data_IF_990507470806
#
_entry.id   IF_990507470806
#
_cell.length_a   1.000
_cell.length_b   1.000
_cell.length_c   1.000
_cell.angle_alpha   90.00
_cell.angle_beta   90.00
_cell.angle_gamma   90.00
#
_symmetry.space_group_name_H-M   'P 1'
#
loop_
_entity.id
_entity.type
_entity.pdbx_description
1 polymer ?
#
# COMPACT_ATOMS: atom_id res chain seq x y z
N UNK A 1 -30.19 -74.37 -31.18
CA UNK A 1 -30.18 -73.21 -30.08
C UNK A 1 -29.08 -73.26 -29.15
N UNK A 2 -28.58 -71.91 -29.17
CA UNK A 2 -28.07 -71.59 -28.15
C UNK A 2 -26.94 -70.24 -28.39
N UNK A 3 -27.92 -69.11 -28.83
CA UNK A 3 -27.46 -67.77 -28.91
C UNK A 3 -28.08 -66.85 -27.51
N UNK A 4 -27.24 -66.02 -26.89
CA UNK A 4 -27.06 -64.91 -25.73
C UNK A 4 -26.94 -65.66 -24.80
N UNK A 5 -25.55 -64.96 -24.62
CA UNK A 5 -24.92 -64.59 -23.29
C UNK A 5 -23.49 -63.89 -23.77
N UNK A 6 -23.63 -63.04 -24.54
CA UNK A 6 -22.36 -62.51 -25.00
C UNK A 6 -22.32 -60.89 -24.73
N UNK A 7 -23.66 -60.09 -24.71
CA UNK A 7 -23.71 -58.61 -24.94
C UNK A 7 -23.91 -57.68 -23.52
N UNK A 8 -24.37 -58.71 -22.67
CA UNK A 8 -24.76 -58.19 -21.12
C UNK A 8 -23.33 -57.33 -20.78
N UNK A 9 -22.02 -58.17 -21.23
CA UNK A 9 -20.46 -57.31 -19.96
C UNK A 9 -20.28 -56.38 -20.79
N UNK A 10 -20.27 -55.47 -21.67
CA UNK A 10 -20.03 -54.79 -22.19
C UNK A 10 -20.25 -53.34 -22.01
N UNK A 11 -21.62 -52.84 -21.62
CA UNK A 11 -22.30 -51.70 -21.16
C UNK A 11 -21.62 -51.26 -19.99
N UNK A 12 -21.35 -52.28 -19.16
CA UNK A 12 -20.75 -51.81 -17.31
C UNK A 12 -19.21 -51.39 -17.48
N UNK A 13 -18.49 -51.21 -18.28
CA UNK A 13 -17.60 -50.80 -18.25
C UNK A 13 -17.07 -49.56 -19.00
N UNK A 14 -17.83 -49.03 -19.31
CA UNK A 14 -18.24 -47.62 -20.37
C UNK A 14 -18.54 -46.56 -19.11
N UNK A 15 -19.36 -46.65 -18.29
CA UNK A 15 -19.89 -45.84 -17.77
C UNK A 15 -18.91 -45.24 -16.51
N UNK A 16 -18.22 -46.22 -15.90
CA UNK A 16 -17.28 -46.07 -14.95
C UNK A 16 -15.91 -45.01 -15.10
N UNK A 17 -15.31 -44.97 -16.43
CA UNK A 17 -14.65 -44.43 -17.18
C UNK A 17 -14.99 -42.83 -17.25
N UNK A 18 -16.28 -42.48 -17.60
CA UNK A 18 -16.18 -41.28 -18.02
C UNK A 18 -16.54 -40.84 -16.48
N UNK A 19 -16.90 -41.27 -15.47
CA UNK A 19 -17.03 -40.27 -14.07
C UNK A 19 -15.98 -40.36 -13.37
N UNK A 20 -15.00 -41.02 -13.54
CA UNK A 20 -13.15 -40.88 -13.15
C UNK A 20 -12.67 -39.62 -13.87
N UNK A 21 -12.62 -39.70 -15.08
CA UNK A 21 -12.32 -38.59 -16.04
C UNK A 21 -13.07 -37.01 -15.78
N UNK A 22 -14.14 -37.01 -15.19
CA UNK A 22 -15.30 -36.12 -14.56
C UNK A 22 -14.39 -35.58 -13.27
N UNK A 23 -14.38 -36.16 -12.65
CA UNK A 23 -13.97 -35.58 -11.19
C UNK A 23 -12.58 -35.23 -10.82
N UNK A 24 -11.51 -35.78 -12.08
CA UNK A 24 -9.90 -35.65 -12.55
C UNK A 24 -10.32 -34.29 -12.49
N UNK A 25 -10.38 -33.48 -13.72
CA UNK A 25 -10.91 -32.43 -14.26
C UNK A 25 -11.69 -31.95 -13.47
N UNK A 26 -12.42 -32.03 -12.54
CA UNK A 26 -12.97 -31.32 -11.42
C UNK A 26 -11.87 -30.49 -10.22
N UNK A 27 -11.40 -31.58 -9.99
CA UNK A 27 -10.17 -31.45 -8.90
C UNK A 27 -9.23 -30.90 -9.22
N UNK A 28 -8.60 -30.55 -10.62
CA UNK A 28 -7.61 -29.61 -11.33
C UNK A 28 -8.23 -28.52 -11.66
N UNK A 29 -9.19 -27.92 -12.01
CA UNK A 29 -9.90 -26.72 -12.02
C UNK A 29 -9.94 -25.89 -10.46
N UNK A 30 -10.37 -26.81 -9.27
CA UNK A 30 -10.57 -26.27 -8.07
C UNK A 30 -8.86 -26.02 -7.27
N UNK A 31 -7.94 -26.42 -7.89
CA UNK A 31 -6.90 -26.06 -7.23
C UNK A 31 -6.31 -24.91 -7.77
N UNK A 32 -6.58 -24.34 -9.12
CA UNK A 32 -6.04 -23.70 -9.92
C UNK A 32 -7.44 -22.53 -10.45
N UNK A 33 -8.37 -21.84 -9.22
CA UNK A 33 -9.51 -21.29 -10.06
C UNK A 33 -9.14 -20.08 -10.92
N UNK A 34 -7.90 -19.69 -11.35
CA UNK A 34 -7.45 -18.65 -12.63
C UNK A 34 -7.42 -19.15 -13.31
N UNK A 35 -7.04 -20.37 -13.18
CA UNK A 35 -6.63 -20.62 -14.99
C UNK A 35 -7.16 -20.02 -16.46
N UNK A 36 -6.59 -19.88 -17.33
CA UNK A 36 -7.21 -19.61 -18.75
C UNK A 36 -7.61 -17.20 -18.14
N UNK A 37 -7.71 -17.10 -16.64
CA UNK A 37 -7.87 -15.88 -16.76
C UNK A 37 -6.65 -15.36 -16.59
N UNK A 38 -6.40 -13.74 -17.06
CA UNK A 38 -5.68 -12.68 -17.33
C UNK A 38 -5.69 -11.36 -16.46
N UNK A 39 -4.63 -11.27 -15.67
CA UNK A 39 -4.66 -10.01 -14.80
C UNK A 39 -3.77 -8.87 -14.96
N UNK A 40 -4.21 -7.73 -15.01
CA UNK A 40 -4.08 -6.67 -14.79
C UNK A 40 -3.43 -6.00 -13.18
N UNK A 41 -2.24 -5.78 -12.70
CA UNK A 41 -2.32 -5.02 -11.52
C UNK A 41 -2.07 -3.52 -11.97
N UNK A 42 -2.15 -2.57 -11.56
CA UNK A 42 -1.89 -1.20 -11.19
C UNK A 42 -1.09 -1.12 -9.68
N UNK A 43 0.16 -0.46 -10.03
CA UNK A 43 1.30 0.45 -8.70
C UNK A 43 1.67 1.32 -9.09
N UNK A 44 1.90 1.87 -7.73
CA UNK A 44 2.34 3.62 -7.89
C UNK A 44 3.81 3.44 -8.03
N UNK A 45 4.31 4.36 -8.89
CA UNK A 45 5.93 4.43 -9.65
C UNK A 45 6.88 4.99 -8.15
N UNK A 46 6.83 4.08 -6.91
CA UNK A 46 7.02 4.11 -5.90
C UNK A 46 7.78 2.52 -5.51
N UNK A 47 8.90 2.37 -5.67
CA UNK A 47 9.77 0.96 -5.51
C UNK A 47 9.00 0.37 -3.86
N UNK A 48 9.42 1.03 -3.16
CA UNK A 48 9.33 0.94 -1.20
C UNK A 48 8.06 -0.01 -1.01
N UNK A 49 6.81 0.48 -1.93
CA UNK A 49 5.86 -0.20 -2.22
C UNK A 49 5.75 -1.30 -2.59
N UNK A 50 6.31 -1.61 -3.72
CA UNK A 50 6.63 -2.53 -4.59
C UNK A 50 6.06 -4.14 -3.93
N UNK A 51 7.24 -3.90 -2.94
CA UNK A 51 7.42 -5.43 -1.95
C UNK A 51 5.79 -6.04 -1.73
N UNK A 52 4.56 -5.54 -1.00
CA UNK A 52 3.31 -6.34 -1.24
C UNK A 52 2.62 -6.52 -2.56
N UNK A 53 3.34 -5.67 -3.51
CA UNK A 53 2.19 -5.96 -4.77
C UNK A 53 2.79 -6.96 -5.16
N UNK A 54 4.59 -7.60 -5.02
CA UNK A 54 5.17 -8.87 -5.52
C UNK A 54 4.62 -9.89 -4.81
N UNK A 55 4.25 -10.01 -3.67
CA UNK A 55 3.58 -10.56 -2.80
C UNK A 55 2.19 -11.24 -3.36
N UNK A 56 1.18 -10.41 -3.35
CA UNK A 56 -0.22 -10.47 -4.19
C UNK A 56 0.13 -10.84 -5.47
N UNK A 57 0.80 -10.46 -6.31
CA UNK A 57 0.80 -10.89 -7.63
C UNK A 57 1.35 -12.51 -7.95
N UNK A 58 2.55 -13.13 -6.43
CA UNK A 58 2.98 -14.69 -6.64
C UNK A 58 1.89 -15.25 -6.24
N UNK A 59 0.66 -14.40 -5.12
CA UNK A 59 0.16 -15.32 -5.04
C UNK A 59 -1.10 -15.77 -6.05
N UNK A 60 -1.43 -15.07 -6.60
CA UNK A 60 -2.49 -14.98 -7.55
C UNK A 60 -2.22 -16.04 -8.44
N UNK A 61 -0.41 -15.71 -9.15
CA UNK A 61 0.05 -17.13 -10.11
C UNK A 61 -0.23 -18.10 -9.76
N UNK A 62 0.37 -18.81 -8.11
CA UNK A 62 0.10 -19.80 -7.37
C UNK A 62 -1.36 -20.45 -7.92
N UNK A 63 -2.68 -19.83 -7.30
CA UNK A 63 -4.09 -19.49 -8.38
C UNK A 63 -4.26 -19.76 -9.32
N UNK A 64 -3.15 -19.42 -9.99
CA UNK A 64 -3.37 -20.23 -11.89
C UNK A 64 -3.59 -19.05 -12.38
N UNK A 65 -3.99 -18.01 -11.92
CA UNK A 65 -3.84 -16.55 -12.95
C UNK A 65 -2.61 -16.05 -13.72
N UNK A 66 -2.95 -15.89 -14.84
CA UNK A 66 -1.83 -15.34 -15.86
C UNK A 66 -1.38 -13.70 -15.23
N UNK A 67 -0.99 -12.91 -14.48
CA UNK A 67 -1.01 -12.02 -13.86
C UNK A 67 0.58 -11.36 -14.87
N UNK A 68 -0.10 -10.25 -15.57
CA UNK A 68 0.76 -9.48 -16.61
C UNK A 68 1.48 -8.29 -15.95
N UNK A 69 2.44 -7.70 -16.35
CA UNK A 69 3.44 -6.66 -15.88
C UNK A 69 2.45 -5.55 -15.01
N UNK A 70 2.46 -5.04 -14.05
CA UNK A 70 1.67 -4.33 -13.30
C UNK A 70 2.04 -2.49 -14.32
N UNK A 71 0.64 -2.15 -14.35
CA UNK A 71 0.98 -0.74 -15.14
C UNK A 71 1.38 0.41 -13.61
N UNK A 72 2.70 0.92 -13.74
CA UNK A 72 2.87 1.97 -12.72
C UNK A 72 2.64 3.05 -13.13
N UNK A 73 2.27 4.15 -12.08
CA UNK A 73 2.16 5.60 -12.59
C UNK A 73 1.76 6.21 -11.26
N UNK A 74 1.66 7.16 -11.36
CA UNK A 74 0.74 7.82 -10.23
C UNK A 74 -0.33 7.68 -9.65
N UNK A 75 -0.68 7.99 -7.94
CA UNK A 75 -1.70 6.99 -7.34
C UNK A 75 -2.98 7.63 -7.80
N UNK A 76 -3.03 8.76 -8.23
CA UNK A 76 -4.81 9.09 -8.53
C UNK A 76 -4.76 8.71 -10.10
N UNK A 77 -3.86 8.36 -11.04
CA UNK A 77 -4.04 7.93 -12.60
C UNK A 77 -4.14 5.97 -12.08
N UNK A 78 -3.63 5.61 -10.64
CA UNK A 78 -3.47 4.07 -10.68
C UNK A 78 -4.88 3.99 -9.96
N UNK A 79 -6.07 4.39 -8.96
CA UNK A 79 -6.99 4.14 -8.89
C UNK A 79 -7.99 4.37 -9.93
N UNK A 80 -7.59 5.93 -10.76
CA UNK A 80 -8.17 5.80 -11.86
C UNK A 80 -8.74 4.37 -12.79
N UNK A 81 -7.05 3.67 -13.01
CA UNK A 81 -7.34 2.65 -13.75
C UNK A 81 -7.97 1.26 -13.18
N UNK A 82 -8.28 0.89 -12.17
CA UNK A 82 -9.07 0.53 -11.76
C UNK A 82 -10.15 0.79 -11.27
N UNK A 83 -10.78 1.89 -11.26
CA UNK A 83 -12.15 1.95 -11.39
C UNK A 83 -12.82 2.18 -12.66
N UNK A 84 -11.96 1.98 -13.75
CA UNK A 84 -12.49 1.65 -14.93
C UNK A 84 -12.46 1.00 -15.81
N UNK A 85 -11.75 0.15 -15.19
CA UNK A 85 -11.46 -1.38 -15.72
C UNK A 85 -10.13 -1.37 -16.87
N UNK A 86 -9.54 -0.74 -16.51
CA UNK A 86 -7.88 -0.47 -17.24
C UNK A 86 -6.86 -1.11 -16.77
N UNK A 87 -7.12 -1.24 -15.11
CA UNK A 87 -6.62 -2.41 -14.36
C UNK A 87 -7.38 -3.04 -13.67
N UNK A 88 -7.47 -4.64 -12.65
CA UNK A 88 -8.13 -5.55 -12.36
C UNK A 88 -7.75 -4.89 -10.76
N UNK A 89 -6.57 -4.96 -10.17
CA UNK A 89 -6.45 -4.55 -9.07
C UNK A 89 -5.32 -3.74 -8.92
N UNK A 90 -5.34 -3.03 -7.47
CA UNK A 90 -3.96 -2.66 -6.62
C UNK A 90 -4.09 -2.99 -5.13
N UNK A 91 -2.89 -2.86 -4.26
CA UNK A 91 -2.81 -3.10 -3.20
C UNK A 91 -2.26 -2.19 -2.50
N UNK A 92 -2.35 -0.89 -2.90
CA UNK A 92 -2.01 0.43 -2.58
C UNK A 92 -2.74 1.49 -2.26
N UNK A 93 -3.81 1.45 -2.25
CA UNK A 93 -4.70 2.04 -1.78
C UNK A 93 -4.77 2.54 -0.44
N UNK A 94 -4.41 3.78 0.03
CA UNK A 94 -3.98 4.40 1.42
C UNK A 94 -5.35 4.78 2.04
N UNK A 95 -6.29 4.04 2.75
CA UNK A 95 -8.14 4.51 2.60
C UNK A 95 -8.21 5.83 2.92
N UNK A 96 -7.60 6.71 3.86
CA UNK A 96 -8.57 7.97 4.09
C UNK A 96 -7.39 8.82 2.99
N UNK A 97 -6.38 8.87 2.80
CA UNK A 97 -5.36 9.15 2.19
C UNK A 97 -5.75 9.69 0.75
N UNK A 98 -6.11 8.17 -0.05
CA UNK A 98 -6.52 8.31 -0.89
C UNK A 98 -8.22 8.24 -1.40
N UNK A 99 -9.15 8.91 -0.83
CA UNK A 99 -10.44 8.51 -0.57
C UNK A 99 -10.99 9.56 -1.12
N UNK A 100 -10.51 10.72 -1.87
CA UNK A 100 -11.16 11.34 -2.86
C UNK A 100 -10.51 10.91 -4.61
N UNK A 101 -9.19 10.34 -4.38
CA UNK A 101 -9.34 9.80 -5.88
C UNK A 101 -10.01 8.28 -5.98
N UNK A 102 -10.18 7.83 -4.89
CA UNK A 102 -11.41 6.57 -4.94
C UNK A 102 -12.88 7.19 -5.67
N UNK A 103 -13.39 7.93 -4.80
CA UNK A 103 -14.50 8.57 -4.75
C UNK A 103 -14.61 9.01 -6.11
N UNK A 104 -13.67 9.97 -7.01
CA UNK A 104 -13.69 9.95 -8.41
C UNK A 104 -13.32 9.18 -8.93
N UNK A 105 -12.63 7.96 -9.19
CA UNK A 105 -13.03 7.04 -9.99
C UNK A 105 -14.07 6.46 -9.81
N UNK A 106 -15.06 6.71 -9.01
CA UNK A 106 -16.80 5.61 -9.09
C UNK A 106 -16.70 5.24 -8.02
N UNK A 107 -15.80 4.67 -6.26
CA UNK A 107 -16.20 4.74 -5.36
C UNK A 107 -16.44 3.43 -5.37
N UNK A 108 -17.25 3.11 -4.56
CA UNK A 108 -18.16 1.46 -4.36
C UNK A 108 -18.92 1.06 -5.59
N UNK A 109 -18.80 2.19 -6.56
CA UNK A 109 -19.83 1.69 -7.75
C UNK A 109 -18.81 1.03 -9.00
N UNK A 110 -17.95 1.39 -8.76
CA UNK A 110 -16.83 0.89 -9.67
C UNK A 110 -15.68 -0.15 -8.89
N UNK A 111 -15.45 -0.21 -7.84
CA UNK A 111 -14.20 -1.09 -6.76
C UNK A 111 -14.80 -1.64 -5.55
N UNK A 112 -14.42 -2.56 -5.28
CA UNK A 112 -14.20 -2.73 -4.43
C UNK A 112 -13.30 -3.30 -3.62
N UNK A 113 -13.21 -2.62 -2.21
CA UNK A 113 -12.40 -2.66 -0.83
C UNK A 113 -12.04 -3.96 0.09
N UNK A 114 -10.82 -4.86 -0.91
CA UNK A 114 -11.15 -6.02 -0.38
C UNK A 114 -10.51 -6.60 1.01
N UNK A 115 -9.74 -6.07 1.66
CA UNK A 115 -8.70 -6.12 2.77
C UNK A 115 -8.11 -5.42 3.36
N UNK A 116 -7.16 -4.86 4.33
CA UNK A 116 -6.43 -4.32 5.17
C UNK A 116 -4.84 -5.00 5.07
N UNK A 117 -4.35 -4.59 3.95
CA UNK A 117 -2.96 -5.65 3.29
C UNK A 117 -1.69 -4.66 4.25
N UNK A 118 -2.05 -3.57 4.87
CA UNK A 118 -1.01 -2.94 5.37
C UNK A 118 -1.82 -2.09 6.85
N UNK A 119 -2.34 -2.46 8.10
CA UNK A 119 -2.99 -1.82 8.99
C UNK A 119 -1.69 -0.15 10.34
N UNK A 120 -2.31 0.46 10.34
CA UNK A 120 -2.04 1.48 11.30
C UNK A 120 -0.72 2.26 10.75
N UNK A 121 -0.78 2.70 9.28
CA UNK A 121 0.39 3.25 8.89
C UNK A 121 0.28 4.41 9.28
N UNK A 122 0.87 5.20 9.56
CA UNK A 122 1.37 7.07 10.30
C UNK A 122 1.98 7.96 8.46
N UNK A 123 1.25 9.08 9.30
CA UNK A 123 1.90 10.00 8.40
C UNK A 123 2.14 11.46 9.32
N UNK A 124 2.74 12.25 9.20
CA UNK A 124 3.34 13.37 9.58
C UNK A 124 4.24 14.30 9.23
N UNK A 125 4.45 15.53 10.30
CA UNK A 125 5.75 16.15 10.19
C UNK A 125 6.92 16.00 11.37
N UNK A 126 7.87 15.55 11.32
CA UNK A 126 9.07 15.74 12.17
C UNK A 126 10.61 16.90 11.97
N UNK A 127 10.72 16.80 13.24
CA UNK A 127 11.48 18.05 13.01
C UNK A 127 12.84 17.02 14.02
N UNK A 128 14.19 17.57 13.68
CA UNK A 128 15.24 17.35 14.79
C UNK A 128 15.52 17.61 16.25
N UNK A 129 15.21 16.47 16.79
CA UNK A 129 15.04 16.14 18.35
C UNK A 129 16.25 17.35 19.02
N UNK A 130 17.31 17.53 18.65
CA UNK A 130 18.02 18.58 19.35
C UNK A 130 17.19 20.00 19.09
N UNK A 131 17.00 20.23 18.00
CA UNK A 131 16.08 21.77 17.85
C UNK A 131 15.13 21.68 18.17
N UNK A 132 14.29 20.62 18.37
CA UNK A 132 13.01 20.58 19.28
C UNK A 132 13.09 20.84 21.06
N UNK A 133 14.14 20.03 21.24
CA UNK A 133 14.42 20.29 22.52
C UNK A 133 15.19 21.80 23.44
N UNK A 134 16.27 22.28 21.89
CA UNK A 134 16.42 23.64 22.72
C UNK A 134 15.39 24.62 22.65
N UNK A 135 14.09 24.50 21.91
CA UNK A 135 13.57 25.41 22.12
C UNK A 135 12.25 25.34 22.11
N UNK A 136 12.29 24.23 22.64
CA UNK A 136 10.74 23.30 23.61
C UNK A 136 9.65 23.68 21.90
N UNK A 137 10.06 23.16 20.59
CA UNK A 137 9.51 23.37 19.50
C UNK A 137 8.40 21.84 20.43
N UNK A 138 6.98 21.81 20.17
CA UNK A 138 5.93 20.86 20.15
C UNK A 138 5.08 20.39 19.14
N UNK A 139 4.75 22.15 18.62
CA UNK A 139 3.62 21.70 17.74
C UNK A 139 4.25 22.41 16.18
N UNK A 140 3.88 21.95 14.82
CA UNK A 140 4.13 22.45 13.73
C UNK A 140 3.45 24.42 13.62
N UNK A 141 2.52 24.83 14.52
CA UNK A 141 2.26 26.03 14.84
C UNK A 141 2.96 26.71 15.69
N UNK A 142 4.36 25.96 16.32
CA UNK A 142 5.29 27.10 16.43
C UNK A 142 6.29 27.79 15.53
N UNK A 143 6.32 27.22 14.53
CA UNK A 143 6.81 27.72 13.39
C UNK A 143 5.86 29.08 12.25
N UNK A 144 4.76 29.25 13.07
CA UNK A 144 4.46 30.88 12.87
C UNK A 144 5.39 31.96 13.69
N UNK A 145 6.16 31.53 14.29
CA UNK A 145 7.02 32.46 15.17
C UNK A 145 8.74 32.63 14.01
N UNK A 146 8.68 33.92 13.69
CA UNK A 146 9.57 33.99 12.14
C UNK A 146 11.31 33.52 13.48
N UNK A 147 11.41 33.89 14.60
CA UNK A 147 12.78 33.08 15.34
C UNK A 147 12.97 31.85 15.28
N UNK A 148 11.90 31.00 15.32
CA UNK A 148 11.83 29.28 15.15
C UNK A 148 11.33 29.32 13.66
N UNK A 149 11.07 29.81 13.26
CA UNK A 149 11.04 29.19 11.24
C UNK A 149 12.36 29.46 10.75
N UNK A 150 13.13 30.28 11.16
CA UNK A 150 14.45 30.92 10.58
C UNK A 150 15.74 29.62 10.96
N UNK A 151 15.14 28.65 12.11
CA UNK A 151 16.03 27.31 13.10
C UNK A 151 16.14 26.67 11.40
N UNK A 152 15.31 26.57 10.27
CA UNK A 152 14.84 25.47 9.48
C UNK A 152 15.28 26.26 8.00
N UNK A 153 15.26 27.35 7.95
CA UNK A 153 15.31 28.11 6.78
C UNK A 153 16.82 27.70 6.21
N UNK A 154 16.66 26.95 4.65
CA UNK A 154 17.88 26.76 3.74
C UNK A 154 18.39 27.31 3.19
N UNK A 155 17.56 27.86 2.44
CA UNK A 155 17.68 28.64 1.41
C UNK A 155 17.86 30.49 1.70
N UNK A 156 17.66 30.77 2.88
CA UNK A 156 17.88 32.39 3.31
C UNK A 156 16.89 33.40 2.46
N UNK A 157 15.48 32.66 2.63
CA UNK A 157 14.28 33.28 2.73
C UNK A 157 13.61 33.92 3.46
N UNK A 158 14.20 33.22 4.82
CA UNK A 158 12.88 33.78 5.79
C UNK A 158 12.31 32.99 6.66
N UNK A 159 12.08 31.61 5.78
CA UNK A 159 10.63 30.90 5.97
C UNK A 159 11.13 29.40 6.33
N UNK A 160 10.43 28.43 7.23
CA UNK A 160 11.35 27.28 7.45
C UNK A 160 10.59 26.44 5.89
N UNK A 161 12.06 25.51 5.76
CA UNK A 161 11.74 24.87 4.68
C UNK A 161 11.25 23.25 4.78
N UNK A 162 10.11 23.14 4.62
CA UNK A 162 9.40 21.91 4.92
C UNK A 162 9.37 21.11 3.67
N UNK A 163 10.45 19.77 3.58
CA UNK A 163 10.81 18.68 2.52
C UNK A 163 9.01 17.69 2.70
N UNK A 164 8.41 18.31 1.74
CA UNK A 164 7.25 18.35 1.37
C UNK A 164 7.50 17.08 0.60
N UNK A 165 5.92 16.12 0.07
CA UNK A 165 6.29 14.99 -0.66
C UNK A 165 5.87 15.16 -2.26
N UNK A 166 5.72 14.37 -3.28
CA UNK A 166 5.95 14.42 -4.72
C UNK A 166 4.38 15.51 -4.72
N UNK A 167 4.37 16.39 -6.13
CA UNK A 167 3.12 16.75 -6.43
C UNK A 167 1.92 15.91 -7.28
N UNK A 168 1.00 15.74 -7.06
CA UNK A 168 -0.02 14.45 -6.90
C UNK A 168 -0.17 13.88 -6.36
N UNK A 169 0.86 12.94 -5.14
CA UNK A 169 0.04 12.70 -4.03
C UNK A 169 -0.64 13.36 -2.71
N UNK A 170 -1.29 12.27 -2.57
CA UNK A 170 -2.01 12.19 -1.54
C UNK A 170 -2.08 13.39 -0.68
N UNK A 171 -0.47 12.80 0.26
CA UNK A 171 -0.07 13.72 1.02
C UNK A 171 0.41 15.50 0.79
N UNK A 172 0.55 15.66 -0.57
CA UNK A 172 -0.11 17.30 -1.42
C UNK A 172 -0.82 17.69 -0.68
N UNK A 173 -2.14 17.20 -0.74
CA UNK A 173 -3.13 17.99 -0.60
C UNK A 173 -3.60 18.19 0.54
N UNK A 174 -2.96 17.32 1.97
CA UNK A 174 -2.88 17.37 3.10
C UNK A 174 -2.57 18.67 3.50
N UNK A 175 -0.69 18.53 3.27
CA UNK A 175 -0.03 19.75 3.69
C UNK A 175 -0.05 21.24 2.90
N UNK A 176 -1.04 21.13 1.79
CA UNK A 176 -1.19 22.43 1.12
C UNK A 176 -2.34 22.98 1.90
N UNK A 177 -3.22 22.03 2.44
CA UNK A 177 -4.74 22.32 4.08
C UNK A 177 -3.75 22.71 4.70
N UNK A 178 -2.90 21.87 5.53
CA UNK A 178 -2.68 22.29 6.94
C UNK A 178 -1.74 23.79 6.80
N UNK A 179 -1.17 24.07 5.80
CA UNK A 179 -0.67 25.26 5.54
C UNK A 179 -1.31 26.49 5.59
N UNK A 180 -2.57 26.36 5.20
CA UNK A 180 -3.68 27.09 5.63
C UNK A 180 -4.10 27.43 6.71
N UNK A 181 -5.11 26.03 6.83
CA UNK A 181 -5.80 26.03 8.36
C UNK A 181 -4.77 26.34 9.47
N UNK A 182 -3.58 26.22 9.12
CA UNK A 182 -2.63 26.49 10.56
C UNK A 182 -1.84 27.92 10.43
N UNK A 183 -2.25 28.86 9.82
CA UNK A 183 -2.11 29.73 8.98
C UNK A 183 -0.28 30.12 9.32
N UNK A 184 0.42 29.09 8.23
CA UNK A 184 1.70 28.71 8.52
C UNK A 184 2.40 29.29 6.95
N UNK A 185 1.32 29.89 5.72
CA UNK A 185 1.78 29.92 4.77
C UNK A 185 2.61 31.21 4.48
N UNK A 186 2.83 32.18 5.61
CA UNK A 186 3.95 33.30 5.68
C UNK A 186 5.28 32.80 6.39
N UNK A 187 5.14 31.50 6.99
CA UNK A 187 6.38 31.28 7.54
C UNK A 187 7.27 29.93 7.05
N UNK A 188 6.68 29.32 6.61
CA UNK A 188 6.88 27.72 5.97
C UNK A 188 6.69 28.12 4.14
N UNK A 189 7.92 27.23 4.04
CA UNK A 189 8.04 27.43 2.53
C UNK A 189 8.11 25.45 2.28
N UNK A 190 6.98 25.02 1.08
CA UNK A 190 7.00 23.41 1.26
C UNK A 190 7.85 23.25 -0.11
N UNK A 191 8.94 22.58 0.10
CA UNK A 191 9.75 22.07 -0.97
C UNK A 191 9.05 20.57 -1.68
N UNK A 192 9.03 21.06 -2.78
CA UNK A 192 8.02 20.27 -3.65
C UNK A 192 9.31 19.30 -4.51
N UNK A 193 8.50 17.93 -5.03
CA UNK A 193 9.74 17.71 -5.95
C UNK A 193 9.72 16.15 -5.77
N UNK A 194 10.87 15.34 -6.38
CA UNK A 194 11.20 13.84 -5.88
C UNK A 194 11.55 13.83 -4.13
N UNK A 195 10.71 13.37 -3.86
CA UNK A 195 10.43 12.95 -2.67
C UNK A 195 12.00 12.39 -1.85
N UNK A 196 12.15 11.13 -2.57
CA UNK A 196 13.47 10.69 -2.39
C UNK A 196 14.60 11.60 -2.47
N UNK A 197 15.01 12.31 -3.89
CA UNK A 197 15.64 13.18 -3.70
C UNK A 197 16.19 14.41 -2.37
N UNK A 198 14.54 14.91 -2.35
CA UNK A 198 15.18 15.97 -1.25
C UNK A 198 14.94 15.37 0.04
N UNK A 199 14.65 14.34 0.71
CA UNK A 199 15.22 13.48 1.50
C UNK A 199 16.48 13.01 1.73
N UNK A 200 17.18 12.54 0.63
CA UNK A 200 18.33 12.79 0.42
C UNK A 200 19.28 13.51 1.46
N UNK A 201 18.96 15.29 1.06
CA UNK A 201 19.65 16.14 0.91
C UNK A 201 19.05 16.72 2.57
N UNK A 202 17.79 16.27 2.95
CA UNK A 202 17.74 16.56 4.11
C UNK A 202 18.64 15.68 5.46
N UNK A 203 18.85 14.52 4.95
CA UNK A 203 19.37 13.49 5.74
C UNK A 203 20.80 13.60 5.68
N UNK A 204 21.50 14.47 4.81
CA UNK A 204 22.41 15.29 4.84
C UNK A 204 22.66 16.71 5.56
N UNK A 205 21.93 17.15 5.56
CA UNK A 205 21.76 18.45 6.73
C UNK A 205 21.73 17.64 8.15
N UNK A 206 21.26 17.05 8.47
CA UNK A 206 20.95 16.15 9.55
C UNK A 206 22.39 16.08 9.90
N UNK A 207 23.10 15.04 9.26
CA UNK A 207 24.65 14.80 9.52
C UNK A 207 25.39 15.85 9.55
N UNK A 208 25.27 16.95 8.94
CA UNK A 208 25.98 18.27 9.06
C UNK A 208 25.87 18.69 10.42
N UNK A 209 24.70 18.19 11.38
CA UNK A 209 24.43 18.88 12.37
C UNK A 209 23.17 20.23 12.32
N UNK A 210 23.02 20.37 11.08
CA UNK A 210 21.97 21.52 10.51
C UNK A 210 20.17 20.66 11.09
N UNK A 211 19.53 21.97 11.56
CA UNK A 211 17.64 21.65 11.53
C UNK A 211 17.40 21.35 10.66
N UNK A 212 16.48 20.23 10.53
CA UNK A 212 15.72 19.71 9.22
C UNK A 212 14.13 19.94 9.78
N UNK A 213 13.18 19.92 8.82
CA UNK A 213 12.22 19.96 8.87
C UNK A 213 11.20 19.19 8.07
N UNK A 214 10.46 17.76 8.08
CA UNK A 214 9.88 17.34 6.50
C UNK A 214 8.95 16.75 7.02
N UNK A 215 7.85 16.32 5.95
CA UNK A 215 7.09 15.19 6.16
C UNK A 215 8.02 13.39 5.69
N UNK A 216 6.74 12.81 6.55
CA UNK A 216 7.16 11.30 6.11
C UNK A 216 6.18 10.81 6.32
N UNK A 217 6.02 9.12 6.14
CA UNK A 217 5.57 8.43 6.82
C UNK A 217 5.57 6.84 7.23
N UNK A 218 5.05 6.33 7.82
CA UNK A 218 5.61 5.10 8.30
C UNK A 218 4.44 3.59 8.11
N UNK A 219 5.27 2.47 7.56
CA UNK A 219 6.34 1.95 7.30
C UNK A 219 7.45 2.50 5.88
N UNK A 220 8.51 3.24 6.26
CA UNK A 220 9.67 3.08 5.24
C UNK A 220 11.06 3.47 5.39
N UNK A 221 11.60 3.54 5.10
CA UNK A 221 13.28 3.19 5.16
C UNK A 221 13.85 4.64 6.02
N UNK A 222 12.99 5.71 5.88
CA UNK A 222 14.00 7.01 6.61
C UNK A 222 13.49 6.76 7.81
N UNK A 223 12.35 6.02 8.24
CA UNK A 223 12.08 5.75 9.73
C UNK A 223 13.52 5.07 10.52
N UNK A 224 14.38 4.43 9.87
CA UNK A 224 15.26 3.64 10.14
C UNK A 224 17.26 4.83 10.08
N UNK A 225 16.39 5.46 9.69
CA UNK A 225 17.79 6.17 9.66
C UNK A 225 17.42 7.53 10.38
N UNK A 226 16.44 7.95 9.95
CA UNK A 226 16.26 8.99 11.29
C UNK A 226 15.00 8.53 12.29
N UNK A 227 15.64 8.23 13.31
CA UNK A 227 15.33 7.13 14.43
C UNK A 227 14.22 8.02 15.60
N UNK A 228 13.03 7.94 15.52
CA UNK A 228 11.95 8.97 16.70
C UNK A 228 12.46 8.43 17.98
N UNK A 229 12.01 9.75 18.27
CA UNK A 229 12.63 9.41 20.19
C UNK A 229 14.16 9.52 19.91
N UNK A 230 14.91 9.08 19.36
CA UNK A 230 16.50 9.41 19.34
C UNK A 230 16.75 10.38 18.33
N UNK A 231 16.67 10.96 16.89
CA UNK A 231 17.31 11.39 16.31
C UNK A 231 16.61 12.92 16.05
N UNK A 232 14.86 12.87 15.75
CA UNK A 232 13.70 13.24 15.36
C UNK A 232 12.46 12.76 16.39
N UNK A 233 11.78 14.18 16.42
CA UNK A 233 10.49 14.33 17.11
C UNK A 233 9.43 14.40 16.20
N UNK A 234 8.09 13.84 16.26
CA UNK A 234 6.96 14.17 15.98
C UNK A 234 6.55 15.54 15.78
N UNK A 235 5.75 16.47 15.34
CA UNK A 235 5.17 17.55 15.36
C UNK A 235 3.58 17.19 15.37
N UNK A 236 3.17 17.78 16.71
CA UNK A 236 2.00 18.14 16.58
C UNK A 236 0.86 18.85 16.17
N UNK A 237 -0.31 18.73 15.46
CA UNK A 237 -1.10 19.73 15.31
C UNK A 237 -2.24 20.07 16.05
N UNK A 238 -2.34 21.54 16.27
CA UNK A 238 -3.35 22.36 17.50
C UNK A 238 -5.09 21.53 17.01
N UNK A 239 -5.57 20.89 15.41
CA UNK A 239 -6.36 20.07 15.98
C UNK A 239 -6.56 19.57 14.69
N UNK A 240 -7.45 18.53 14.54
CA UNK A 240 -7.48 17.65 13.63
C UNK A 240 -8.30 18.65 12.26
N UNK A 241 -7.80 18.89 11.05
CA UNK A 241 -8.14 19.71 10.03
C UNK A 241 -7.49 19.26 8.35
N UNK A 242 -8.52 18.46 7.78
CA UNK A 242 -7.99 17.26 6.65
C UNK A 242 -8.97 17.94 5.43
N UNK A 243 -8.65 18.08 4.13
CA UNK A 243 -9.13 19.30 2.87
C UNK A 243 -10.28 18.46 2.83
N UNK A 244 -10.85 16.88 2.85
CA UNK A 244 -12.17 16.68 3.02
C UNK A 244 -13.49 17.09 3.19
N UNK A 245 -13.02 17.85 4.96
CA UNK A 245 -13.60 17.90 5.66
C UNK A 245 -13.85 17.11 6.99
N UNK A 246 -13.50 15.76 6.20
CA UNK A 246 -13.28 14.50 7.57
C UNK A 246 -12.45 14.62 8.76
N UNK A 247 -12.95 15.45 9.67
CA UNK A 247 -12.21 15.65 11.16
C UNK A 247 -12.30 14.73 12.34
N UNK A 248 -13.12 13.78 11.74
CA UNK A 248 -13.72 12.59 13.01
C UNK A 248 -12.52 11.20 12.76
N UNK A 249 -11.86 11.29 11.85
CA UNK A 249 -11.02 9.92 11.49
C UNK A 249 -9.48 10.30 12.43
N UNK A 250 -9.06 9.16 13.25
CA UNK A 250 -8.25 9.05 14.30
C UNK A 250 -7.04 9.83 13.58
N UNK A 251 -6.68 10.64 14.68
CA UNK A 251 -5.11 11.39 13.67
C UNK A 251 -4.30 11.58 15.50
N UNK A 252 -4.47 10.14 15.88
CA UNK A 252 -3.78 10.00 17.38
C UNK A 252 -2.86 9.17 17.11
N UNK A 253 -1.72 9.81 17.52
CA UNK A 253 -0.31 7.90 17.78
C UNK A 253 0.24 8.61 18.98
N UNK A 254 0.33 7.42 19.99
CA UNK A 254 1.12 7.87 20.93
C UNK A 254 0.27 9.11 22.19
N UNK A 255 -0.78 9.21 21.87
CA UNK A 255 -1.47 10.61 22.28
C UNK A 255 -1.42 11.82 21.97
N UNK A 256 -0.44 12.17 20.61
CA UNK A 256 0.05 13.49 20.05
C UNK A 256 -1.34 13.25 18.57
N UNK A 257 -1.39 14.04 18.23
CA UNK A 257 -2.18 14.29 17.39
C UNK A 257 -1.56 14.86 16.16
N UNK A 258 -1.10 14.11 14.97
CA UNK A 258 -0.36 14.01 13.81
C UNK A 258 -1.01 14.86 12.43
N UNK A 259 -2.17 14.60 12.90
CA UNK A 259 -3.00 15.94 11.74
C UNK A 259 -3.49 15.12 10.67
N UNK A 260 -2.71 13.92 10.03
CA UNK A 260 -2.71 12.98 9.47
C UNK A 260 -3.64 12.09 9.75
N UNK A 261 -4.34 10.73 9.33
CA UNK A 261 -5.51 10.05 9.57
C UNK A 261 -4.25 8.98 9.69
N UNK A 262 -4.64 8.12 11.09
CA UNK A 262 -3.98 6.99 11.31
C UNK A 262 -4.48 5.71 10.19
N UNK A 263 -3.64 5.29 9.24
CA UNK A 263 -4.84 4.65 8.39
C UNK A 263 -3.89 3.71 8.18
N UNK A 264 -4.74 2.64 7.22
CA UNK A 264 -4.71 1.49 6.10
C UNK A 264 -4.20 1.55 5.05
N UNK A 265 -3.32 0.49 4.72
CA UNK A 265 -3.37 -0.01 3.28
C UNK A 265 -4.25 -0.91 3.02
N UNK A 266 -5.06 -0.63 1.37
CA UNK A 266 -6.00 -1.85 1.20
C UNK A 266 -5.61 -2.15 0.25
N UNK A 267 -6.10 -3.47 -0.38
CA UNK A 267 -6.23 -4.05 -1.68
C UNK A 267 -7.86 -3.73 -2.10
N UNK A 268 -7.82 -2.96 -3.51
CA UNK A 268 -8.95 -2.08 -3.63
C UNK A 268 -8.97 -3.06 -5.18
N UNK A 269 -9.93 -4.06 -5.76
CA UNK A 269 -10.30 -4.53 -7.29
C UNK A 269 -11.52 -3.24 -7.89
N UNK A 270 -11.15 -3.81 -9.27
CA UNK A 270 -12.17 -3.11 -9.74
C UNK A 270 -13.55 -4.50 -9.94
N UNK A 271 -14.44 -3.63 -9.60
CA UNK A 271 -15.55 -4.50 -9.46
C UNK A 271 -16.12 -5.53 -10.09
N UNK A 272 -15.93 -5.44 -11.79
CA UNK A 272 -16.74 -6.82 -12.25
C UNK A 272 -16.17 -7.79 -12.29
N UNK A 273 -14.21 -7.17 -12.41
CA UNK A 273 -13.42 -8.34 -12.40
C UNK A 273 -13.55 -8.84 -11.21
N UNK A 274 -13.85 -8.42 -9.78
CA UNK A 274 -13.96 -8.73 -8.19
C UNK A 274 -15.37 -9.77 -8.18
N UNK A 275 -16.22 -9.24 -8.78
CA UNK A 275 -17.39 -10.33 -8.96
C UNK A 275 -17.05 -12.14 -9.94
N UNK A 276 -16.69 -11.67 -10.83
CA UNK A 276 -16.19 -12.61 -11.50
C UNK A 276 -15.19 -13.26 -11.31
N UNK A 277 -14.51 -13.52 -10.16
CA UNK A 277 -13.17 -13.69 -9.89
C UNK A 277 -12.93 -13.86 -8.18
N UNK A 278 -13.78 -14.57 -7.53
CA UNK A 278 -14.45 -14.41 -6.14
C UNK A 278 -12.70 -15.15 -5.31
N UNK A 279 -12.37 -16.00 -6.13
CA UNK A 279 -10.63 -16.28 -5.55
C UNK A 279 -9.31 -15.26 -5.72
N UNK A 280 -9.59 -14.43 -6.13
CA UNK A 280 -8.81 -13.32 -6.42
C UNK A 280 -9.37 -12.28 -5.61
N UNK A 281 -10.62 -12.15 -4.86
CA UNK A 281 -11.07 -11.18 -3.88
C UNK A 281 -10.76 -12.07 -2.77
N UNK A 282 -11.36 -12.87 -2.19
CA UNK A 282 -11.08 -13.41 -1.25
C UNK A 282 -9.46 -13.70 -0.60
N UNK A 283 -8.47 -13.83 -2.02
CA UNK A 283 -7.18 -13.97 -1.86
C UNK A 283 -6.56 -12.62 -1.10
N UNK A 284 -7.03 -11.35 -1.89
CA UNK A 284 -6.41 -10.35 -1.45
C UNK A 284 -7.15 -9.88 -0.24
N UNK A 285 -8.25 -10.04 -0.18
CA UNK A 285 -8.84 -9.96 1.40
C UNK A 285 -8.39 -10.29 2.40
N UNK A 286 -7.08 -11.48 2.41
CA UNK A 286 -6.74 -11.87 3.61
C UNK A 286 -5.19 -11.90 3.60
N UNK A 287 -4.96 -11.13 2.59
CA UNK A 287 -3.60 -10.91 2.06
C UNK A 287 -3.39 -9.72 3.96
N UNK A 288 -2.31 -9.70 4.45
CA UNK A 288 -1.75 -8.57 5.53
C UNK A 288 -0.55 -9.29 5.60
N UNK A 289 0.43 -8.19 5.88
CA UNK A 289 1.75 -7.65 5.77
C UNK A 289 1.80 -7.12 7.20
N UNK A 290 2.82 -7.17 7.96
CA UNK A 290 3.29 -6.23 8.98
C UNK A 290 3.95 -4.88 8.53
N UNK A 291 3.63 -4.05 9.43
CA UNK A 291 4.50 -2.86 9.12
C UNK A 291 6.52 -3.19 9.18
N UNK A 292 6.98 -4.61 10.15
CA UNK A 292 8.10 -4.60 10.45
C UNK A 292 8.53 -5.59 9.53
N UNK A 293 7.79 -6.04 8.65
CA UNK A 293 8.18 -6.72 7.01
C UNK A 293 8.21 -5.46 6.10
N UNK A 294 7.32 -4.34 6.02
CA UNK A 294 7.83 -3.56 5.26
C UNK A 294 9.25 -2.79 5.06
N UNK A 295 9.25 -2.62 6.51
CA UNK A 295 10.25 -1.35 7.08
C UNK A 295 11.68 -2.40 6.40
N UNK A 296 11.55 -3.93 7.17
CA UNK A 296 12.93 -5.01 7.15
C UNK A 296 13.32 -4.89 5.17
N UNK A 297 11.83 -5.00 4.29
CA UNK A 297 12.35 -5.05 2.71
C UNK A 297 12.83 -3.73 2.47
N UNK A 298 12.48 -2.29 2.58
CA UNK A 298 12.97 -1.29 3.13
C UNK A 298 14.07 -0.90 2.96
N UNK A 299 14.49 -1.34 4.52
CA UNK A 299 15.87 -1.68 5.06
C UNK A 299 17.02 -2.05 3.62
N UNK A 300 16.61 -3.41 3.10
CA UNK A 300 17.21 -4.03 2.31
C UNK A 300 17.45 -2.90 1.23
N UNK A 301 16.83 -2.46 0.49
CA UNK A 301 16.77 -1.30 -0.42
C UNK A 301 17.52 -0.51 -0.19
N UNK A 302 17.40 0.59 0.94
CA UNK A 302 18.48 1.29 0.93
C UNK A 302 20.28 0.69 1.19
N UNK A 303 20.06 -0.48 1.61
CA UNK A 303 21.70 -0.98 1.63
C UNK A 303 22.19 -1.55 0.39
N UNK A 304 20.79 -1.38 -0.92
CA UNK A 304 21.29 -1.75 -2.40
C UNK A 304 20.46 -2.00 -2.84
N UNK A 305 20.05 -3.01 -2.26
CA UNK A 305 18.93 -4.34 -3.25
C UNK A 305 17.73 -3.72 -3.46
N UNK A 306 18.03 -3.00 -4.14
CA UNK A 306 17.02 -2.13 -4.69
C UNK A 306 15.94 -2.39 -6.33
N UNK A 307 16.55 -3.19 -7.24
CA UNK A 307 16.33 -3.89 -8.25
C UNK A 307 15.04 -4.67 -8.56
N UNK A 308 13.96 -4.43 -8.88
CA UNK A 308 12.93 -5.04 -9.13
C UNK A 308 12.98 -6.35 -9.35
N UNK A 309 13.85 -7.15 -9.58
CA UNK A 309 14.54 -8.20 -9.24
C UNK A 309 14.97 -8.73 -7.92
N UNK A 310 15.39 -8.13 -7.34
CA UNK A 310 15.99 -7.99 -5.82
C UNK A 310 14.42 -8.17 -5.01
N UNK A 311 13.34 -7.30 -5.57
CA UNK A 311 12.26 -6.69 -4.48
C UNK A 311 11.26 -7.94 -4.69
N UNK A 312 11.29 -8.76 -6.08
CA UNK A 312 10.16 -9.69 -6.20
C UNK A 312 11.28 -10.97 -5.39
N UNK A 313 13.15 -11.39 -5.33
CA UNK A 313 13.68 -12.13 -4.54
C UNK A 313 13.01 -12.12 -3.32
N UNK A 314 12.78 -10.86 -2.70
CA UNK A 314 12.33 -10.41 -1.10
C UNK A 314 11.12 -11.01 -0.82
N UNK A 315 9.89 -10.91 -2.13
CA UNK A 315 8.89 -11.34 -1.77
C UNK A 315 8.65 -12.77 -1.37
N UNK A 316 9.66 -13.73 -2.57
CA UNK A 316 9.68 -14.91 -2.27
C UNK A 316 10.18 -15.30 -0.67
N UNK A 317 11.23 -15.19 -0.40
CA UNK A 317 11.83 -15.29 0.58
C UNK A 317 10.92 -15.04 1.51
N UNK A 318 10.03 -13.84 1.86
CA UNK A 318 9.13 -13.64 2.66
C UNK A 318 8.14 -14.82 2.39
N UNK A 319 7.89 -15.11 1.31
CA UNK A 319 6.62 -16.13 1.32
C UNK A 319 6.60 -17.59 1.81
N UNK A 320 8.15 -17.84 1.71
CA UNK A 320 8.69 -18.70 1.86
C UNK A 320 8.85 -19.11 4.15
N UNK A 321 9.20 -18.25 4.24
CA UNK A 321 9.24 -17.89 5.40
C UNK A 321 7.85 -17.60 6.40
N UNK A 322 6.95 -17.33 5.48
CA UNK A 322 5.59 -17.21 6.28
C UNK A 322 4.31 -18.12 5.36
N UNK A 323 5.16 -19.24 4.67
CA UNK A 323 4.47 -20.44 4.30
C UNK A 323 3.03 -20.68 4.72
N UNK A 324 2.84 -21.33 5.93
CA UNK A 324 1.85 -21.62 6.39
C UNK A 324 0.87 -20.44 5.90
N UNK A 325 1.03 -19.29 6.67
CA UNK A 325 0.24 -18.18 6.72
C UNK A 325 -0.37 -18.04 5.30
N UNK A 326 0.43 -18.25 4.42
CA UNK A 326 0.15 -18.19 2.80
C UNK A 326 -0.43 -19.14 1.91
N UNK A 327 -0.11 -20.02 3.00
CA UNK A 327 -0.96 -21.65 2.36
C UNK A 327 -2.42 -21.29 3.04
N UNK A 328 -2.97 -20.75 4.10
CA UNK A 328 -4.18 -20.72 4.24
C UNK A 328 -4.72 -19.22 3.59
N UNK A 329 -4.12 -18.28 3.05
CA UNK A 329 -4.91 -17.51 1.93
C UNK A 329 -5.17 -18.07 0.78
N UNK A 330 -4.58 -18.83 0.66
CA UNK A 330 -4.52 -19.68 -1.04
C UNK A 330 -5.83 -20.67 -0.86
N UNK A 331 -5.73 -21.34 0.49
CA UNK A 331 -6.94 -22.11 0.63
C UNK A 331 -8.06 -22.06 0.57
N UNK A 332 -7.81 -20.14 1.52
CA UNK A 332 -9.42 -19.66 1.57
C UNK A 332 -10.04 -19.55 -0.01
N UNK A 333 -9.09 -18.83 -0.34
CA UNK A 333 -9.24 -17.98 -2.39
C UNK A 333 -10.11 -19.38 -2.67
N UNK A 334 -9.19 -20.23 -2.97
CA UNK A 334 -9.55 -21.99 -3.60
C UNK A 334 -11.51 -22.13 -3.19
N UNK A 335 -11.45 -22.12 -1.83
CA UNK A 335 -12.62 -22.58 -1.69
C UNK A 335 -13.73 -21.28 -1.80
N UNK A 336 -13.66 -20.27 -2.11
CA UNK A 336 -14.58 -19.00 -2.75
C UNK A 336 -14.91 -19.48 -3.79
N UNK A 337 -13.66 -20.24 -4.79
CA UNK A 337 -14.05 -20.37 -6.20
C UNK A 337 -14.89 -21.12 -6.29
N UNK A 338 -15.00 -22.45 -5.58
CA UNK A 338 -15.71 -23.56 -5.18
C UNK A 338 -17.35 -23.47 -4.75
N UNK A 339 -17.24 -22.46 -3.88
CA UNK A 339 -18.96 -22.11 -3.56
C UNK A 339 -19.11 -21.26 -5.22
N UNK A 340 -18.85 -20.35 -5.26
CA UNK A 340 -19.39 -19.13 -6.25
C UNK A 340 -20.02 -20.64 -7.68
N UNK A 341 -19.47 -21.49 -7.69
CA UNK A 341 -19.29 -22.55 -8.96
C UNK A 341 -20.89 -23.47 -8.64
N UNK A 342 -21.60 -23.35 -7.73
CA UNK A 342 -23.01 -24.11 -6.82
C UNK A 342 -23.55 -23.21 -7.17
#
# INVERSE_FOLDING_TARGET
MHESTFTRRLIQCTSAIALVLGAVCASASADKPGEGVKITPAFPSVDEERFRGEIAMQGLRELGYKVEQPKETEYATMVLAVGYGDADFTVNVWDQLHKTFYEKAGGDQNMIKAGDILPGVLQGYLIDKKTADAHNIKYITDLKKPEIAKLFDADGDGKADLTGCNPGWGCELVIAHHMKAYDLEKTVHVNQGSYFALMADTITRYKEGRPIFYYTWVPQWVAGVLVEGKDVVWLEVPRTDLPDGNNKVDTLYQGKNLGFAVDKVEAVLNREFAEENPAALEFLSRMQITAADESAQNLRMQQGEKTRADIERHAKEWIAAHRPQFDQWLQAARGAATQASR
#
